data_IF_511199151705
#
_entry.id   IF_511199151705
#
_cell.length_a   1.000
_cell.length_b   1.000
_cell.length_c   1.000
_cell.angle_alpha   90.00
_cell.angle_beta   90.00
_cell.angle_gamma   90.00
#
_symmetry.space_group_name_H-M   'P 1'
#
loop_
_entity.id
_entity.type
_entity.pdbx_description
1 polymer ?
#
# COMPACT_ATOMS: atom_id res chain seq x y z
N UNK A 1 68.22 -6.99 4.02
CA UNK A 1 66.16 -7.42 4.60
C UNK A 1 65.20 -6.85 4.61
N UNK A 2 63.96 -6.95 3.16
CA UNK A 2 63.26 -6.55 3.11
C UNK A 2 61.70 -6.91 4.26
N UNK A 3 61.24 -5.49 4.74
CA UNK A 3 60.21 -6.39 5.68
C UNK A 3 59.38 -6.58 5.03
N UNK A 4 58.51 -7.59 4.75
CA UNK A 4 57.58 -8.16 4.51
C UNK A 4 55.85 -7.00 4.39
N UNK A 5 55.66 -6.98 3.27
CA UNK A 5 54.44 -5.85 3.17
C UNK A 5 53.17 -6.43 4.03
N UNK A 6 52.32 -5.68 4.57
CA UNK A 6 51.75 -6.23 5.02
C UNK A 6 50.59 -7.12 5.06
N UNK A 7 50.10 -8.25 4.78
CA UNK A 7 49.19 -9.36 4.21
C UNK A 7 47.53 -8.45 4.21
N UNK A 8 47.06 -7.69 3.92
CA UNK A 8 45.60 -6.71 4.00
C UNK A 8 45.09 -7.96 4.11
N UNK A 9 44.14 -8.04 5.37
CA UNK A 9 43.25 -9.06 5.43
C UNK A 9 41.91 -8.93 4.66
N UNK A 10 41.32 -9.43 4.35
CA UNK A 10 39.89 -9.06 3.80
C UNK A 10 38.80 -9.11 4.65
N UNK A 11 38.26 -8.27 5.27
CA UNK A 11 37.03 -8.24 6.18
C UNK A 11 36.34 -9.27 6.27
N UNK A 12 36.31 -10.02 7.66
CA UNK A 12 35.42 -11.27 7.60
C UNK A 12 33.97 -10.81 8.57
N UNK A 13 33.30 -11.96 8.00
CA UNK A 13 31.96 -11.67 8.79
C UNK A 13 32.08 -11.83 10.47
N UNK A 14 32.85 -11.82 10.57
CA UNK A 14 32.98 -11.85 12.37
C UNK A 14 33.93 -11.03 12.82
N UNK A 15 34.18 -10.20 11.93
CA UNK A 15 34.73 -8.50 12.40
C UNK A 15 34.30 -7.50 13.09
N UNK A 16 34.16 -6.57 13.90
CA UNK A 16 33.62 -6.10 14.70
C UNK A 16 33.77 -5.01 14.15
N UNK A 17 32.61 -3.43 14.09
CA UNK A 17 32.26 -2.42 13.35
C UNK A 17 33.45 -2.09 12.70
N UNK A 18 33.21 -1.40 11.45
CA UNK A 18 34.19 -0.94 10.65
C UNK A 18 33.67 0.47 10.89
N UNK A 19 34.15 1.72 11.28
CA UNK A 19 33.59 2.69 11.28
C UNK A 19 33.43 3.50 9.68
N UNK A 20 34.23 3.01 8.62
CA UNK A 20 33.95 3.25 7.11
C UNK A 20 32.81 2.57 6.28
N UNK A 21 32.29 1.96 7.35
CA UNK A 21 30.87 0.91 6.41
C UNK A 21 29.77 2.32 6.72
N UNK A 22 28.96 2.38 5.85
CA UNK A 22 27.86 3.49 5.61
C UNK A 22 26.49 3.05 6.95
N UNK A 23 26.38 3.68 7.49
CA UNK A 23 25.25 4.34 8.50
C UNK A 23 24.12 3.44 7.68
N UNK A 24 23.52 2.58 8.24
CA UNK A 24 21.79 2.11 7.40
C UNK A 24 21.28 3.83 7.44
N UNK A 25 20.89 4.53 8.38
CA UNK A 25 19.95 5.86 8.19
C UNK A 25 20.42 6.59 7.01
N UNK A 26 21.94 6.95 6.73
CA UNK A 26 22.71 7.60 5.42
C UNK A 26 22.33 7.15 4.42
N UNK A 27 22.59 5.27 4.58
CA UNK A 27 22.57 4.84 3.06
C UNK A 27 20.68 5.19 2.95
N UNK A 28 19.88 4.97 3.25
CA UNK A 28 18.45 5.39 3.53
C UNK A 28 18.11 6.72 2.92
N UNK A 29 18.82 7.54 3.32
CA UNK A 29 18.53 8.84 3.29
C UNK A 29 19.58 9.01 1.60
N UNK A 30 20.34 8.52 1.10
CA UNK A 30 20.92 8.50 -0.30
C UNK A 30 20.06 8.03 -0.81
N UNK A 31 19.29 6.78 -0.89
CA UNK A 31 18.36 6.04 -1.49
C UNK A 31 17.36 7.36 -1.83
N UNK A 32 16.68 7.46 -0.45
CA UNK A 32 15.96 8.61 -0.64
C UNK A 32 16.22 9.71 -1.76
N UNK A 33 17.38 10.53 -1.69
CA UNK A 33 17.65 11.68 -2.36
C UNK A 33 17.65 10.85 -4.21
N UNK A 34 17.71 9.85 -4.90
CA UNK A 34 18.00 9.40 -5.16
C UNK A 34 16.26 8.87 -6.15
N UNK A 35 15.53 8.27 -5.24
CA UNK A 35 14.81 8.06 -5.83
C UNK A 35 13.71 9.42 -6.70
N UNK A 36 13.46 8.68 -7.86
CA UNK A 36 12.26 9.82 -8.70
C UNK A 36 10.76 9.33 -8.77
N UNK A 37 9.99 9.83 -7.50
CA UNK A 37 8.72 9.52 -7.80
C UNK A 37 7.85 9.16 -9.22
N UNK A 38 7.05 8.20 -9.14
CA UNK A 38 6.40 7.68 -10.27
C UNK A 38 5.13 8.96 -10.51
N UNK A 39 4.93 9.55 -11.57
CA UNK A 39 3.96 10.54 -11.78
C UNK A 39 3.51 9.95 -12.78
N UNK A 40 3.22 8.98 -13.83
CA UNK A 40 2.45 7.90 -14.44
C UNK A 40 0.96 7.75 -13.87
N UNK A 41 0.34 7.98 -14.51
CA UNK A 41 -1.39 7.52 -14.12
C UNK A 41 -2.60 6.93 -14.37
N UNK A 42 -2.83 5.81 -14.41
CA UNK A 42 -3.14 5.02 -15.12
C UNK A 42 -4.98 4.74 -14.78
N UNK A 43 -5.87 4.37 -15.69
CA UNK A 43 -7.29 3.92 -15.15
C UNK A 43 -7.37 2.49 -14.50
N UNK A 44 -7.90 2.51 -12.95
CA UNK A 44 -8.06 0.92 -12.90
C UNK A 44 -9.49 0.48 -12.56
N UNK A 45 -10.18 -0.45 -12.36
CA UNK A 45 -11.83 -0.60 -12.52
C UNK A 45 -11.44 -0.37 -10.82
N UNK A 46 -12.63 -0.18 -10.16
CA UNK A 46 -12.53 0.50 -8.35
C UNK A 46 -12.49 -1.14 -7.79
N UNK A 47 -12.46 -2.21 -7.82
CA UNK A 47 -12.57 -3.07 -7.47
C UNK A 47 -11.03 -3.93 -7.18
N UNK A 48 -9.88 -3.51 -8.82
CA UNK A 48 -8.68 -3.33 -8.90
C UNK A 48 -8.00 -2.39 -7.93
N UNK A 49 -8.59 -1.36 -7.71
CA UNK A 49 -7.87 -0.25 -7.05
C UNK A 49 -7.54 -0.28 -5.30
N UNK A 50 -7.84 -1.39 -4.89
CA UNK A 50 -7.45 -1.88 -3.47
C UNK A 50 -5.83 -1.55 -3.08
N UNK A 51 -5.12 -1.01 -2.24
CA UNK A 51 -4.02 -1.28 -2.18
C UNK A 51 -2.80 -0.43 -3.16
N UNK A 52 -3.89 0.25 -4.14
CA UNK A 52 -3.00 1.85 -4.87
C UNK A 52 -3.04 2.30 -4.36
N UNK A 53 -2.62 3.72 -4.99
CA UNK A 53 -2.10 4.78 -4.75
C UNK A 53 -2.91 6.58 -5.75
N UNK A 54 -3.54 6.59 -5.34
CA UNK A 54 -4.81 7.72 -6.25
C UNK A 54 -3.65 8.80 -6.53
N UNK A 55 -3.94 8.59 -8.07
CA UNK A 55 -3.19 9.86 -9.09
C UNK A 55 -3.77 11.27 -9.11
N UNK A 56 -5.18 11.62 -8.44
CA UNK A 56 -5.53 12.90 -8.73
C UNK A 56 -6.99 12.26 -7.88
N UNK A 57 -7.16 13.85 -7.27
CA UNK A 57 -8.22 13.50 -6.02
C UNK A 57 -9.14 13.07 -7.12
N UNK A 58 -10.42 12.69 -6.24
CA UNK A 58 -11.64 12.24 -6.48
C UNK A 58 -12.43 13.57 -5.71
N UNK A 59 -13.04 13.93 -6.46
CA UNK A 59 -14.71 15.00 -6.28
C UNK A 59 -15.63 13.91 -6.21
N UNK A 60 -16.44 14.49 -5.21
CA UNK A 60 -17.59 13.44 -4.74
C UNK A 60 -18.77 14.34 -6.27
N UNK A 61 -19.36 13.38 -7.38
CA UNK A 61 -20.17 13.91 -8.09
C UNK A 61 -21.64 13.72 -8.18
N UNK A 62 -22.14 13.62 -6.70
CA UNK A 62 -23.37 14.03 -5.66
C UNK A 62 -23.47 14.40 -4.10
N UNK A 63 -24.08 14.91 -4.42
CA UNK A 63 -24.06 15.07 -2.59
C UNK A 63 -24.43 13.85 -1.45
N UNK A 64 -24.06 13.70 -0.23
CA UNK A 64 -24.13 12.78 0.65
C UNK A 64 -24.80 13.25 1.53
N UNK A 65 -25.34 12.48 2.40
CA UNK A 65 -26.58 12.39 1.59
C UNK A 65 -27.15 12.99 0.56
N UNK A 66 -27.47 12.13 -0.86
CA UNK A 66 -28.27 12.72 -2.41
C UNK A 66 -29.43 13.71 -2.16
N UNK A 67 -30.02 13.35 -0.83
CA UNK A 67 -31.76 13.89 -0.62
C UNK A 67 -31.72 14.07 0.93
N UNK A 68 -32.33 14.88 1.36
CA UNK A 68 -32.65 15.65 2.64
C UNK A 68 -33.83 14.09 3.34
N UNK A 69 -33.39 13.21 3.99
CA UNK A 69 -33.66 11.49 4.51
C UNK A 69 -33.59 11.92 6.19
N UNK A 70 -34.59 10.83 6.29
CA UNK A 70 -34.73 10.57 8.07
C UNK A 70 -33.59 9.78 8.62
N UNK A 71 -33.34 9.87 9.28
CA UNK A 71 -32.00 9.28 10.38
C UNK A 71 -32.56 8.13 10.88
N UNK A 72 -33.89 8.22 11.46
CA UNK A 72 -34.56 7.21 12.27
C UNK A 72 -36.50 6.54 11.37
N UNK A 73 -36.63 5.25 12.28
CA UNK A 73 -37.76 5.10 12.04
C UNK A 73 -38.88 6.34 13.05
N UNK A 74 -39.88 6.91 12.41
CA UNK A 74 -40.50 7.21 13.20
C UNK A 74 -41.63 8.33 12.21
N UNK A 75 -42.24 9.46 12.22
CA UNK A 75 -43.07 10.20 11.77
C UNK A 75 -42.56 11.55 11.64
N UNK A 76 -42.23 12.35 10.13
CA UNK A 76 -42.06 12.92 9.90
C UNK A 76 -42.92 14.15 9.49
N UNK A 77 -42.91 14.97 10.22
CA UNK A 77 -43.90 16.12 10.87
C UNK A 77 -43.73 17.69 10.29
N UNK A 78 -44.59 18.75 10.98
CA UNK A 78 -43.75 20.34 11.00
C UNK A 78 -43.76 20.59 12.20
N UNK A 79 -42.48 21.04 12.52
CA UNK A 79 -42.57 20.94 14.39
C UNK A 79 -43.92 21.95 14.54
N UNK A 80 -43.84 23.04 14.18
CA UNK A 80 -45.03 23.78 14.27
C UNK A 80 -46.48 23.21 14.51
N UNK A 81 -46.61 22.25 14.34
CA UNK A 81 -48.06 21.83 14.84
C UNK A 81 -47.42 20.83 15.88
N UNK A 82 -46.66 20.65 17.09
CA UNK A 82 -46.62 19.75 18.28
C UNK A 82 -46.83 20.94 19.00
N UNK A 83 -48.10 21.29 19.28
CA UNK A 83 -48.66 22.08 19.53
C UNK A 83 -49.77 21.27 21.20
N UNK A 84 -49.12 19.77 21.29
CA UNK A 84 -50.19 19.36 21.84
C UNK A 84 -51.32 18.33 21.26
N UNK A 85 -52.36 18.78 20.35
CA UNK A 85 -52.51 18.07 19.44
C UNK A 85 -52.25 16.55 18.81
N UNK A 86 -53.31 15.94 18.76
CA UNK A 86 -53.41 14.78 17.72
C UNK A 86 -52.82 15.09 15.92
N UNK A 87 -52.35 14.33 15.47
CA UNK A 87 -51.40 14.57 14.51
C UNK A 87 -52.35 13.46 13.65
N UNK A 88 -52.55 13.57 12.46
CA UNK A 88 -53.16 12.65 11.44
C UNK A 88 -52.45 11.87 10.59
N UNK A 89 -52.09 10.61 10.78
CA UNK A 89 -51.14 10.02 9.85
C UNK A 89 -51.81 9.69 8.33
N UNK A 90 -51.21 10.42 7.31
CA UNK A 90 -51.40 10.43 5.81
C UNK A 90 -51.17 9.57 4.95
N UNK A 91 -50.15 8.70 5.38
CA UNK A 91 -49.04 7.55 5.05
C UNK A 91 -47.90 7.29 5.26
N UNK A 92 -47.52 6.74 4.69
CA UNK A 92 -45.78 5.89 4.86
C UNK A 92 -44.53 6.24 3.67
N UNK A 93 -43.43 6.43 4.55
CA UNK A 93 -42.47 7.11 3.43
C UNK A 93 -41.46 5.80 3.18
N UNK A 94 -41.07 5.17 2.61
CA UNK A 94 -40.17 4.39 2.81
C UNK A 94 -39.22 4.64 2.08
N UNK A 95 -37.50 3.50 2.29
CA UNK A 95 -36.64 4.25 1.93
C UNK A 95 -36.76 3.65 0.26
N UNK A 96 -36.15 4.34 -0.58
CA UNK A 96 -36.30 3.95 -1.92
C UNK A 96 -37.36 4.04 -2.98
N UNK A 97 -38.16 4.96 -2.20
CA UNK A 97 -39.82 5.08 -2.42
C UNK A 97 -39.73 6.70 -1.92
N UNK A 98 -39.78 7.72 -2.35
CA UNK A 98 -40.49 8.91 -1.71
C UNK A 98 -41.91 8.70 -1.66
N UNK A 99 -42.26 9.98 -0.90
CA UNK A 99 -43.67 9.62 -0.40
C UNK A 99 -44.75 10.22 -1.37
N UNK A 100 -45.57 9.80 -2.40
CA UNK A 100 -46.06 10.85 -3.31
C UNK A 100 -47.36 11.71 -2.49
N UNK A 101 -47.24 13.15 -2.39
CA UNK A 101 -47.98 14.43 -2.13
C UNK A 101 -46.81 14.89 -0.73
N UNK A 102 -47.87 16.06 -0.25
CA UNK A 102 -47.10 17.05 0.62
C UNK A 102 -48.46 16.28 1.89
N UNK A 103 -47.44 17.03 3.14
CA UNK A 103 -48.22 16.63 4.60
C UNK A 103 -48.52 18.12 4.87
N UNK A 104 -50.15 18.44 5.43
CA UNK A 104 -50.12 19.82 5.60
C UNK A 104 -50.37 20.12 7.30
N UNK A 105 -50.98 20.55 7.43
CA UNK A 105 -50.90 21.54 8.92
C UNK A 105 -51.72 19.90 9.49
N UNK A 106 -51.51 19.90 10.95
CA UNK A 106 -52.15 18.84 11.61
C UNK A 106 -51.61 17.52 11.24
N UNK A 107 -51.18 17.04 10.28
CA UNK A 107 -51.09 15.77 9.67
C UNK A 107 -49.33 15.23 9.64
N UNK A 108 -49.21 14.37 9.80
CA UNK A 108 -47.48 13.29 9.57
C UNK A 108 -47.80 12.31 8.89
N UNK A 109 -46.60 12.31 8.05
CA UNK A 109 -46.25 11.13 7.51
C UNK A 109 -45.68 9.44 8.37
N UNK A 110 -46.10 8.30 8.62
CA UNK A 110 -44.86 7.13 8.61
C UNK A 110 -44.03 7.65 7.93
N UNK A 111 -42.46 7.21 8.51
CA UNK A 111 -40.88 7.37 7.87
C UNK A 111 -40.43 6.68 8.83
N UNK A 112 -39.43 5.53 7.42
CA UNK A 112 -38.25 5.07 7.96
C UNK A 112 -37.14 5.61 7.54
N UNK A 113 -35.87 5.00 8.20
CA UNK A 113 -34.66 5.49 8.16
C UNK A 113 -34.32 5.61 6.87
N UNK A 114 -33.56 6.68 6.25
CA UNK A 114 -33.34 6.48 4.44
C UNK A 114 -34.10 7.35 3.92
N UNK A 115 -35.44 7.17 4.55
CA UNK A 115 -36.36 7.49 3.04
C UNK A 115 -36.72 9.34 3.41
N UNK A 116 -36.61 9.72 2.03
CA UNK A 116 -37.07 11.14 1.88
C UNK A 116 -38.30 11.55 2.50
N UNK A 117 -37.55 12.98 3.11
CA UNK A 117 -38.29 13.62 3.57
C UNK A 117 -39.67 13.98 2.81
N UNK A 118 -41.00 14.01 3.64
CA UNK A 118 -41.96 13.96 2.80
C UNK A 118 -42.18 15.78 2.65
N UNK A 119 -42.88 16.37 1.20
CA UNK A 119 -42.76 17.77 1.25
C UNK A 119 -43.93 18.50 1.95
N UNK A 120 -43.53 19.57 3.40
CA UNK A 120 -44.07 20.20 4.08
C UNK A 120 -43.68 19.68 5.23
N UNK A 121 -42.78 18.95 5.50
CA UNK A 121 -42.11 18.30 6.72
C UNK A 121 -40.79 19.03 7.34
N UNK A 122 -40.42 19.01 8.47
CA UNK A 122 -39.08 19.81 8.67
C UNK A 122 -38.59 19.09 10.15
N UNK A 123 -39.25 17.87 10.70
CA UNK A 123 -38.55 16.91 11.57
C UNK A 123 -39.24 15.86 11.98
N UNK A 124 -39.06 14.69 12.35
CA UNK A 124 -38.79 13.74 12.53
C UNK A 124 -38.93 13.20 13.97
N UNK A 125 -39.97 12.58 14.82
CA UNK A 125 -40.05 11.96 15.91
C UNK A 125 -40.06 10.20 15.91
N UNK A 126 -39.29 10.26 16.76
CA UNK A 126 -39.31 8.53 16.74
C UNK A 126 -40.39 7.98 16.91
N UNK A 127 -40.35 6.88 16.58
CA UNK A 127 -41.42 6.15 16.92
C UNK A 127 -41.83 5.87 18.40
N UNK A 128 -40.82 5.78 19.08
CA UNK A 128 -40.87 4.89 20.67
C UNK A 128 -41.75 6.64 21.50
N UNK A 129 -41.32 7.68 20.64
CA UNK A 129 -41.70 8.84 21.34
C UNK A 129 -43.24 9.09 21.04
N UNK A 130 -43.65 8.75 20.38
CA UNK A 130 -45.50 8.51 19.62
C UNK A 130 -46.41 7.64 20.29
N UNK A 131 -47.63 8.16 20.30
CA UNK A 131 -48.73 6.78 20.72
C UNK A 131 -49.27 7.24 19.81
N UNK A 132 -49.58 5.56 18.93
CA UNK A 132 -50.46 6.37 18.03
C UNK A 132 -51.90 5.30 18.56
N UNK A 133 -53.08 5.84 17.77
CA UNK A 133 -54.50 5.48 18.50
C UNK A 133 -55.01 5.49 17.00
N UNK A 134 -55.66 4.55 16.08
CA UNK A 134 -55.74 4.44 14.57
C UNK A 134 -54.82 5.48 14.16
N UNK A 135 -55.31 6.06 13.17
CA UNK A 135 -54.95 7.22 12.43
C UNK A 135 -54.13 8.37 12.61
N UNK A 136 -54.15 8.58 13.86
CA UNK A 136 -53.64 9.52 14.34
C UNK A 136 -52.75 9.46 15.60
N UNK A 137 -51.62 9.87 16.00
CA UNK A 137 -50.50 10.04 16.79
C UNK A 137 -50.57 11.23 17.98
N UNK A 138 -50.10 10.92 19.12
CA UNK A 138 -49.66 11.91 19.79
C UNK A 138 -48.34 12.07 20.05
N UNK A 139 -47.56 12.83 20.76
CA UNK A 139 -45.94 13.35 20.06
C UNK A 139 -45.86 13.20 21.53
N UNK A 140 -44.88 12.99 22.26
CA UNK A 140 -44.28 13.23 23.51
C UNK A 140 -43.67 14.43 23.76
N UNK A 141 -43.62 15.30 24.72
CA UNK A 141 -42.97 16.77 24.59
C UNK A 141 -41.78 16.44 25.01
N UNK A 142 -41.00 17.52 24.51
CA UNK A 142 -39.69 17.93 24.22
C UNK A 142 -38.99 17.57 23.13
N UNK A 143 -39.36 17.76 22.07
CA UNK A 143 -38.90 17.55 20.79
C UNK A 143 -38.21 19.06 19.83
N UNK A 144 -37.70 18.50 19.22
CA UNK A 144 -36.70 20.08 18.87
C UNK A 144 -37.04 19.74 17.07
N UNK A 145 -36.88 21.20 16.84
CA UNK A 145 -37.06 21.20 15.45
C UNK A 145 -35.98 20.98 14.37
N UNK A 146 -35.85 20.11 13.29
CA UNK A 146 -35.24 19.90 12.33
C UNK A 146 -34.76 18.47 13.55
N UNK A 147 -35.02 17.74 14.62
CA UNK A 147 -34.31 16.76 15.23
C UNK A 147 -34.59 15.35 14.41
N UNK A 148 -33.49 14.44 14.34
CA UNK A 148 -33.44 13.10 12.88
C UNK A 148 -34.01 13.45 11.79
N UNK A 149 -33.31 14.73 11.12
CA UNK A 149 -33.24 15.32 9.76
C UNK A 149 -32.02 14.79 9.48
N UNK A 150 -31.58 14.30 8.55
CA UNK A 150 -30.29 14.28 8.17
C UNK A 150 -30.47 15.20 6.11
N UNK A 151 -29.37 16.47 6.07
CA UNK A 151 -29.83 17.23 5.56
C UNK A 151 -28.51 16.53 3.88
N UNK A 152 -29.15 16.84 2.52
CA UNK A 152 -28.65 16.94 1.36
C UNK A 152 -27.39 17.41 1.83
N UNK A 153 -26.43 16.57 1.29
CA UNK A 153 -24.68 17.06 1.23
C UNK A 153 -24.21 17.59 2.71
N UNK A 154 -25.08 16.88 3.74
CA UNK A 154 -24.44 17.56 5.09
C UNK A 154 -22.40 16.27 5.73
N UNK A 155 -22.71 15.32 4.59
CA UNK A 155 -21.49 14.75 4.91
C UNK A 155 -20.72 15.04 3.95
N UNK A 156 -21.16 15.16 2.78
CA UNK A 156 -20.14 15.52 1.67
C UNK A 156 -21.35 16.32 0.56
N UNK A 157 -20.63 17.57 0.15
CA UNK A 157 -21.23 18.18 -0.84
C UNK A 157 -20.90 17.80 -1.50
N UNK A 158 -21.96 17.72 -3.58
CA UNK A 158 -21.43 17.78 -4.70
C UNK A 158 -20.03 18.83 -5.01
N UNK A 159 -19.50 18.16 -5.80
CA UNK A 159 -18.22 18.88 -6.13
C UNK A 159 -16.85 18.75 -4.76
N UNK A 160 -17.35 18.56 -3.40
CA UNK A 160 -16.19 18.42 -2.66
C UNK A 160 -15.43 17.20 -2.72
N UNK A 161 -13.96 17.19 -2.39
CA UNK A 161 -13.06 16.47 -2.25
C UNK A 161 -13.25 15.22 -1.42
N UNK A 162 -13.50 14.17 -1.74
CA UNK A 162 -13.78 12.94 -1.27
C UNK A 162 -12.29 11.99 -1.07
N UNK A 163 -11.42 12.13 -1.65
CA UNK A 163 -10.27 11.65 -1.29
C UNK A 163 -8.95 12.66 -2.38
N UNK A 164 -7.90 12.69 -1.83
CA UNK A 164 -6.65 13.42 -2.03
C UNK A 164 -6.12 13.04 -3.15
N UNK A 165 -4.99 12.93 -4.04
CA UNK A 165 -3.92 12.57 -4.74
C UNK A 165 -2.85 11.74 -3.38
N UNK A 166 -2.03 10.97 -3.90
CA UNK A 166 -0.90 10.26 -3.17
C UNK A 166 -1.07 9.36 -1.84
N UNK A 167 -2.97 9.16 -1.54
CA UNK A 167 -3.72 8.54 -0.64
C UNK A 167 -3.59 6.84 -1.08
N UNK A 168 -2.88 5.90 -0.46
CA UNK A 168 -3.34 4.50 -0.71
C UNK A 168 -4.73 4.46 -0.17
N UNK A 169 -5.20 3.23 -0.78
CA UNK A 169 -6.81 3.06 -1.30
C UNK A 169 -6.52 2.20 -0.44
N UNK A 170 -7.58 2.35 1.00
CA UNK A 170 -8.32 1.29 1.73
C UNK A 170 -9.28 0.39 1.70
N UNK A 171 -9.89 -0.35 2.04
CA UNK A 171 -11.58 -0.85 1.90
C UNK A 171 -12.48 0.22 2.23
N UNK A 172 -12.35 1.06 3.16
CA UNK A 172 -13.31 2.07 3.50
C UNK A 172 -13.52 3.05 2.55
N UNK A 173 -12.18 3.10 1.82
CA UNK A 173 -12.06 4.16 0.67
C UNK A 173 -13.02 3.80 -0.74
N UNK A 174 -12.45 2.48 -0.79
CA UNK A 174 -13.02 2.13 -1.97
C UNK A 174 -14.86 1.70 -2.01
N UNK A 175 -15.07 1.45 -0.36
CA UNK A 175 -16.95 1.66 -0.57
C UNK A 175 -17.34 3.15 -0.09
N UNK A 176 -16.52 3.93 0.37
CA UNK A 176 -16.82 5.58 0.26
C UNK A 176 -17.02 5.67 -1.77
N UNK A 177 -16.14 5.65 -2.54
CA UNK A 177 -16.25 5.67 -3.76
C UNK A 177 -17.33 5.16 -4.45
N UNK A 178 -17.16 3.59 -4.33
CA UNK A 178 -18.38 2.68 -4.65
C UNK A 178 -19.58 3.55 -4.27
N UNK A 179 -19.93 4.64 -3.09
CA UNK A 179 -21.44 4.95 -2.80
C UNK A 179 -21.21 6.07 -3.25
N UNK A 180 -20.27 6.96 -3.95
CA UNK A 180 -20.32 8.09 -5.06
C UNK A 180 -20.96 7.49 -6.36
N UNK A 181 -20.84 6.34 -6.67
CA UNK A 181 -21.42 5.91 -8.34
C UNK A 181 -19.98 5.62 -8.73
N UNK A 182 -18.95 5.96 -8.48
CA UNK A 182 -17.65 5.98 -9.17
C UNK A 182 -17.05 4.54 -9.61
N UNK A 183 -16.85 3.84 -10.28
CA UNK A 183 -16.60 2.34 -11.15
C UNK A 183 -15.23 2.58 -11.49
N UNK A 184 -14.66 3.70 -11.52
CA UNK A 184 -13.02 3.47 -11.88
C UNK A 184 -11.97 4.99 -11.38
N UNK A 185 -10.98 4.40 -11.16
CA UNK A 185 -10.36 5.55 -10.25
C UNK A 185 -8.68 5.82 -11.56
N UNK A 186 -8.57 7.12 -11.13
CA UNK A 186 -6.79 7.00 -11.86
C UNK A 186 -5.95 7.27 -10.38
N UNK A 187 -4.78 5.98 -10.53
CA UNK A 187 -4.27 5.76 -9.82
C UNK A 187 -2.92 5.42 -10.14
N UNK A 188 -1.78 5.85 -9.73
CA UNK A 188 -0.44 5.86 -10.04
C UNK A 188 0.02 4.39 -10.67
N UNK A 189 0.68 4.07 -11.72
CA UNK A 189 0.89 2.76 -11.90
C UNK A 189 1.72 2.10 -11.18
N UNK A 190 2.03 1.21 -11.07
CA UNK A 190 2.84 0.13 -10.37
C UNK A 190 4.04 0.28 -10.47
N UNK A 191 4.84 0.48 -9.89
CA UNK A 191 6.37 0.36 -9.93
C UNK A 191 6.88 -0.84 -10.57
N UNK A 192 7.30 -0.94 -11.84
CA UNK A 192 8.37 -1.74 -12.53
C UNK A 192 9.74 -2.16 -11.69
N UNK A 193 9.76 -3.42 -11.37
CA UNK A 193 10.62 -4.06 -11.06
C UNK A 193 11.27 -5.13 -12.07
N UNK A 194 12.87 -5.28 -12.69
CA UNK A 194 13.51 -6.25 -12.99
C UNK A 194 14.48 -7.18 -11.81
N UNK A 195 14.17 -8.36 -11.91
CA UNK A 195 15.52 -8.83 -10.94
C UNK A 195 16.03 -10.55 -11.90
N UNK A 196 17.20 -10.74 -11.31
CA UNK A 196 18.04 -11.78 -11.99
C UNK A 196 18.84 -12.17 -10.56
N UNK A 197 19.42 -13.74 -10.39
CA UNK A 197 20.06 -14.03 -9.27
C UNK A 197 21.26 -14.23 -10.46
N UNK A 198 22.66 -14.26 -10.41
CA UNK A 198 24.30 -14.16 -10.55
C UNK A 198 24.56 -15.63 -10.02
N UNK A 199 25.46 -16.41 -10.25
CA UNK A 199 26.34 -17.36 -10.24
C UNK A 199 26.30 -18.71 -10.71
N UNK A 200 27.20 -19.21 -11.11
CA UNK A 200 27.43 -20.52 -11.74
C UNK A 200 27.33 -21.42 -11.06
N UNK A 201 27.18 -21.50 -9.79
CA UNK A 201 26.87 -22.88 -8.86
C UNK A 201 25.26 -22.43 -8.87
N UNK A 202 23.91 -21.60 -9.34
CA UNK A 202 22.97 -21.44 -9.30
C UNK A 202 22.44 -22.23 -10.24
N UNK A 203 21.09 -23.11 -9.84
CA UNK A 203 20.17 -24.15 -10.55
C UNK A 203 18.63 -23.60 -10.26
N UNK A 204 17.94 -23.60 -11.66
CA UNK A 204 16.75 -23.72 -11.19
C UNK A 204 16.48 -24.35 -10.90
N UNK A 205 14.94 -24.96 -10.04
CA UNK A 205 14.01 -25.82 -9.46
C UNK A 205 14.16 -27.02 -10.62
N UNK A 206 13.80 -27.87 -10.75
CA UNK A 206 13.65 -29.14 -11.20
C UNK A 206 14.80 -29.55 -12.06
N UNK A 207 16.38 -28.65 -12.09
CA UNK A 207 17.24 -29.26 -12.72
C UNK A 207 18.21 -29.82 -11.77
N UNK A 208 18.93 -30.99 -12.41
CA UNK A 208 20.07 -31.87 -11.32
C UNK A 208 20.93 -30.98 -10.77
N UNK A 209 20.97 -31.28 -9.31
CA UNK A 209 22.43 -30.91 -8.97
C UNK A 209 23.76 -31.24 -8.89
N UNK A 210 24.64 -30.73 -9.57
CA UNK A 210 26.11 -31.41 -9.44
C UNK A 210 26.71 -31.42 -8.32
N UNK A 211 28.27 -31.56 -7.99
CA UNK A 211 28.87 -31.34 -6.76
C UNK A 211 29.44 -29.77 -6.71
N UNK A 212 28.68 -28.91 -5.86
CA UNK A 212 29.14 -27.57 -5.49
C UNK A 212 28.07 -26.90 -6.06
N UNK A 213 26.42 -27.44 -6.95
CA UNK A 213 25.63 -26.53 -7.41
C UNK A 213 24.50 -26.29 -5.47
N UNK A 214 23.96 -25.29 -6.06
CA UNK A 214 22.68 -25.26 -5.29
C UNK A 214 21.33 -24.33 -5.86
N UNK A 215 20.58 -24.50 -5.65
CA UNK A 215 19.10 -23.95 -6.18
C UNK A 215 18.98 -22.39 -5.56
N UNK A 216 18.31 -21.73 -6.61
CA UNK A 216 18.43 -20.38 -6.26
C UNK A 216 17.00 -20.14 -5.68
N UNK A 217 17.42 -20.38 -3.96
CA UNK A 217 16.36 -19.66 -3.35
C UNK A 217 15.79 -18.42 -3.21
N UNK A 218 16.99 -17.35 -3.47
CA UNK A 218 16.51 -16.17 -3.22
C UNK A 218 15.53 -15.54 -4.46
N UNK A 219 15.82 -15.99 -5.96
CA UNK A 219 14.79 -15.59 -6.44
C UNK A 219 13.32 -15.98 -6.57
N UNK A 220 12.96 -17.02 -5.33
CA UNK A 220 11.88 -17.18 -5.48
C UNK A 220 11.19 -16.63 -4.22
N UNK A 221 12.15 -16.05 -3.26
CA UNK A 221 12.04 -15.27 -2.23
C UNK A 221 11.96 -13.86 -2.55
N UNK A 222 12.41 -13.16 -3.16
CA UNK A 222 11.79 -12.04 -3.58
C UNK A 222 10.87 -12.05 -4.38
N UNK A 223 10.43 -12.63 -6.11
CA UNK A 223 9.29 -13.14 -6.42
C UNK A 223 8.14 -12.81 -5.29
N UNK A 224 8.46 -14.10 -4.48
CA UNK A 224 7.08 -14.09 -3.70
C UNK A 224 6.74 -12.70 -2.45
N UNK A 225 8.31 -11.82 -2.32
CA UNK A 225 7.76 -10.15 -1.62
C UNK A 225 7.55 -9.23 -2.79
N UNK A 226 7.75 -9.47 -3.64
CA UNK A 226 7.85 -8.44 -4.83
C UNK A 226 6.02 -8.38 -5.39
N UNK A 227 5.90 -9.52 -5.22
CA UNK A 227 4.14 -9.85 -5.19
C UNK A 227 3.52 -9.64 -4.06
N UNK A 228 4.01 -9.89 -2.72
CA UNK A 228 3.17 -8.80 -1.78
C UNK A 228 3.14 -7.93 -1.56
N UNK A 229 3.92 -7.29 -2.40
CA UNK A 229 4.43 -5.58 -2.40
C UNK A 229 3.25 -5.07 -3.61
N UNK A 230 2.98 -5.97 -4.22
CA UNK A 230 1.82 -5.27 -5.39
C UNK A 230 2.79 -4.75 -6.02
N UNK A 231 3.87 -4.97 -6.63
CA UNK A 231 4.85 -4.25 -7.59
C UNK A 231 4.64 -5.34 -8.98
N UNK A 232 4.55 -4.58 -10.21
CA UNK A 232 4.85 -5.16 -11.33
C UNK A 232 5.99 -5.65 -11.89
N UNK A 233 6.58 -6.62 -11.92
CA UNK A 233 7.76 -7.45 -12.27
C UNK A 233 8.02 -8.60 -13.18
N UNK A 234 9.33 -8.27 -13.54
CA UNK A 234 9.68 -9.21 -14.64
C UNK A 234 11.17 -9.99 -13.52
N UNK A 235 11.05 -11.46 -14.12
CA UNK A 235 12.57 -12.25 -13.66
C UNK A 235 12.94 -12.66 -14.39
N UNK A 236 14.31 -12.70 -14.65
CA UNK A 236 15.09 -12.44 -15.82
C UNK A 236 16.16 -13.71 -15.78
N UNK A 237 15.80 -14.48 -14.67
CA UNK A 237 16.07 -16.00 -14.69
C UNK A 237 17.64 -15.89 -13.40
N UNK A 238 18.35 -16.99 -14.10
CA UNK A 238 20.08 -17.11 -13.91
C UNK A 238 21.00 -16.96 -14.50
N UNK A 239 21.72 -15.48 -14.60
CA UNK A 239 22.58 -15.24 -15.35
C UNK A 239 24.31 -16.07 -14.87
N UNK A 240 24.62 -16.21 -15.60
CA UNK A 240 26.09 -17.08 -15.24
C UNK A 240 27.14 -15.81 -15.02
N UNK A 241 28.44 -16.26 -14.24
CA UNK A 241 29.24 -15.35 -14.03
C UNK A 241 30.13 -14.87 -15.45
N UNK A 242 29.47 -14.35 -16.77
CA UNK A 242 29.84 -13.99 -17.87
C UNK A 242 29.78 -12.58 -18.41
N UNK A 243 30.73 -11.76 -18.19
CA UNK A 243 30.71 -10.25 -17.84
C UNK A 243 29.99 -9.88 -19.21
N UNK A 244 29.48 -10.45 -20.58
CA UNK A 244 28.74 -9.56 -21.40
C UNK A 244 27.25 -10.09 -21.29
N UNK A 245 27.09 -10.90 -20.40
CA UNK A 245 25.62 -11.64 -20.35
C UNK A 245 25.26 -10.95 -18.73
N UNK A 246 25.91 -10.52 -17.90
CA UNK A 246 25.70 -9.94 -17.07
C UNK A 246 25.26 -8.11 -17.06
N UNK A 247 26.33 -7.82 -18.53
CA UNK A 247 26.05 -6.82 -18.87
C UNK A 247 25.07 -6.77 -19.79
N UNK A 248 24.64 -7.25 -20.67
CA UNK A 248 23.70 -7.61 -21.62
C UNK A 248 22.27 -7.72 -20.72
N UNK A 249 22.35 -8.44 -19.72
CA UNK A 249 20.91 -8.47 -18.65
C UNK A 249 20.84 -7.25 -18.22
N UNK A 250 21.75 -6.31 -17.54
CA UNK A 250 21.39 -5.39 -16.74
C UNK A 250 20.92 -4.23 -17.96
N UNK A 251 21.35 -4.05 -18.49
CA UNK A 251 21.07 -3.29 -20.32
C UNK A 251 19.70 -3.42 -20.45
N UNK A 252 19.07 -4.41 -20.67
CA UNK A 252 18.01 -4.77 -21.04
C UNK A 252 16.87 -4.62 -19.72
N UNK A 253 17.37 -4.84 -18.27
CA UNK A 253 16.56 -5.08 -17.30
C UNK A 253 16.27 -3.68 -16.92
N UNK A 254 17.16 -2.53 -17.33
CA UNK A 254 16.94 -1.11 -17.25
C UNK A 254 16.13 -0.42 -17.97
N UNK A 255 16.05 -0.86 -19.10
CA UNK A 255 14.95 -0.93 -20.25
C UNK A 255 13.51 -1.06 -20.05
N UNK A 256 13.36 -1.86 -19.25
CA UNK A 256 12.12 -2.32 -18.84
C UNK A 256 11.12 -1.86 -17.22
N UNK A 257 12.15 -1.51 -16.66
CA UNK A 257 11.72 -1.45 -15.33
C UNK A 257 11.81 -0.35 -14.79
N UNK A 258 11.82 0.09 -13.23
CA UNK A 258 12.13 1.46 -12.82
C UNK A 258 13.18 0.99 -11.63
N UNK A 259 13.18 -0.14 -11.30
CA UNK A 259 14.17 -0.70 -10.37
C UNK A 259 14.82 -2.11 -10.41
N UNK A 260 15.81 -2.39 -10.86
CA UNK A 260 16.88 -3.55 -11.17
C UNK A 260 17.69 -3.85 -10.02
N UNK A 261 16.87 -5.53 -9.76
CA UNK A 261 17.43 -6.26 -8.15
C UNK A 261 18.16 -7.29 -9.06
N UNK A 262 19.66 -7.31 -8.72
CA UNK A 262 20.78 -8.93 -8.86
C UNK A 262 20.75 -9.21 -6.94
N UNK A 263 20.52 -10.78 -7.01
CA UNK A 263 20.96 -11.61 -5.74
C UNK A 263 22.20 -11.63 -6.17
N UNK A 264 23.76 -12.19 -5.47
CA UNK A 264 24.38 -12.08 -5.21
C UNK A 264 25.60 -11.33 -5.72
N UNK A 265 24.79 -10.81 -6.41
CA UNK A 265 25.55 -9.43 -6.97
C UNK A 265 26.09 -7.98 -5.93
N UNK A 266 26.40 -8.43 -5.06
CA UNK A 266 27.17 -7.39 -3.47
C UNK A 266 28.26 -7.78 -3.09
N UNK A 267 29.24 -9.18 -3.68
CA UNK A 267 30.13 -9.58 -3.29
C UNK A 267 31.61 -8.82 -3.55
N UNK A 268 32.53 -8.70 -2.83
CA UNK A 268 33.65 -7.77 -3.77
C UNK A 268 35.10 -8.80 -3.66
N UNK A 269 34.75 -10.04 -4.17
CA UNK A 269 35.65 -11.17 -4.50
C UNK A 269 36.23 -10.39 -5.89
N UNK A 270 37.32 -11.21 -6.18
CA UNK A 270 37.95 -11.01 -6.91
C UNK A 270 37.81 -11.52 -8.78
N UNK A 271 36.84 -12.34 -8.53
CA UNK A 271 35.67 -12.57 -9.77
C UNK A 271 34.61 -11.86 -10.06
N UNK A 272 34.05 -10.61 -9.59
CA UNK A 272 32.66 -10.24 -9.29
C UNK A 272 33.09 -9.16 -10.94
N UNK A 273 32.48 -9.76 -11.67
CA UNK A 273 32.13 -9.17 -13.14
C UNK A 273 31.09 -8.02 -12.86
N UNK A 274 29.95 -8.30 -11.70
CA UNK A 274 29.08 -7.05 -11.55
C UNK A 274 29.20 -5.62 -11.28
N UNK A 275 30.12 -6.06 -10.28
CA UNK A 275 31.43 -4.66 -10.11
C UNK A 275 31.68 -4.15 -10.93
N UNK A 276 32.48 -4.46 -12.40
CA UNK A 276 32.97 -3.80 -13.30
C UNK A 276 32.30 -3.71 -14.41
N UNK A 277 31.31 -4.47 -14.65
CA UNK A 277 29.75 -3.99 -15.28
C UNK A 277 29.29 -3.11 -15.03
N UNK A 278 29.07 -2.73 -13.33
CA UNK A 278 28.06 -1.66 -13.18
C UNK A 278 29.14 0.15 -12.88
N UNK A 279 30.12 -0.19 -12.76
CA UNK A 279 31.48 0.59 -12.96
C UNK A 279 31.14 1.37 -14.59
N UNK A 280 30.81 0.24 -15.59
CA UNK A 280 31.53 1.02 -16.53
C UNK A 280 29.73 1.19 -17.26
N UNK A 281 29.00 1.04 -17.16
CA UNK A 281 27.50 1.36 -17.63
C UNK A 281 26.31 1.41 -16.59
N UNK A 282 26.62 2.25 -15.08
CA UNK A 282 25.75 2.42 -14.03
C UNK A 282 27.23 3.73 -13.19
N UNK A 283 25.98 4.10 -12.44
CA UNK A 283 26.67 5.00 -11.18
C UNK A 283 26.47 4.22 -9.53
N UNK A 284 27.26 3.76 -9.28
CA UNK A 284 27.64 3.14 -7.97
C UNK A 284 27.66 4.37 -6.70
N UNK A 285 26.80 4.08 -6.26
CA UNK A 285 26.35 4.60 -4.77
C UNK A 285 27.11 4.74 -3.55
N UNK A 286 27.31 3.30 -3.41
CA UNK A 286 28.14 2.57 -2.03
C UNK A 286 27.46 1.31 -2.59
N UNK A 287 28.68 0.40 -1.91
CA UNK A 287 28.79 -0.86 -2.10
C UNK A 287 28.55 -2.07 -0.38
N UNK A 288 28.79 -1.15 0.49
CA UNK A 288 28.50 -1.75 2.30
C UNK A 288 27.88 -0.84 3.13
N UNK A 289 27.41 -1.55 3.87
CA UNK A 289 25.80 -0.73 4.68
C UNK A 289 27.05 -1.22 6.14
N UNK A 290 26.31 -0.67 7.33
CA UNK A 290 26.63 -1.24 8.81
C UNK A 290 25.36 -2.03 8.87
N UNK A 291 25.16 -3.06 8.36
CA UNK A 291 24.24 -4.20 8.71
C UNK A 291 24.22 -5.48 8.67
N UNK A 292 23.71 -5.95 9.59
CA UNK A 292 23.92 -7.57 10.22
C UNK A 292 22.70 -8.36 10.33
N UNK A 293 22.30 -9.01 9.66
CA UNK A 293 23.08 -9.90 7.80
C UNK A 293 22.78 -8.76 7.09
N UNK A 294 23.16 -8.75 6.27
CA UNK A 294 23.60 -7.75 5.27
C UNK A 294 24.11 -6.57 4.74
N UNK A 295 25.38 -6.80 5.50
CA UNK A 295 26.42 -6.07 5.21
C UNK A 295 26.61 -5.69 3.19
N UNK A 296 27.04 -6.76 2.56
CA UNK A 296 27.03 -6.95 1.31
C UNK A 296 25.57 -6.16 0.75
N UNK A 297 25.17 -4.60 0.46
CA UNK A 297 24.74 -4.05 -0.74
C UNK A 297 25.58 -2.94 -1.29
N UNK A 298 24.87 -3.09 -2.52
CA UNK A 298 25.09 -1.99 -3.75
C UNK A 298 23.76 -1.68 -3.97
N UNK A 299 24.28 -0.03 -4.13
CA UNK A 299 23.08 0.91 -4.59
C UNK A 299 23.39 1.60 -5.65
N UNK A 300 22.64 1.92 -6.67
CA UNK A 300 23.16 2.76 -7.59
C UNK A 300 22.30 2.97 -8.44
N UNK A 301 22.51 3.69 -9.54
CA UNK A 301 21.90 3.88 -10.86
C UNK A 301 22.05 2.88 -12.29
N UNK A 302 21.11 2.77 -13.24
CA UNK A 302 22.02 2.17 -15.05
C UNK A 302 20.80 3.34 -15.04
N UNK A 303 21.24 4.17 -15.88
CA UNK A 303 20.11 5.24 -16.62
C UNK A 303 19.54 5.87 -15.90
N UNK A 304 17.88 5.79 -16.21
CA UNK A 304 16.91 5.89 -15.32
C UNK A 304 17.11 5.31 -14.12
N UNK A 305 17.07 3.71 -14.52
CA UNK A 305 16.38 2.90 -13.16
C UNK A 305 17.63 3.04 -12.44
N UNK A 306 16.91 2.53 -10.76
CA UNK A 306 17.38 2.33 -9.71
C UNK A 306 18.23 0.84 -9.58
N UNK A 307 19.37 0.63 -9.19
CA UNK A 307 19.68 -0.68 -8.88
C UNK A 307 20.14 -0.84 -7.63
N UNK A 308 19.57 -2.39 -7.62
CA UNK A 308 20.16 -2.97 -6.24
C UNK A 308 20.65 -4.37 -5.80
N UNK A 309 21.98 -4.28 -5.54
CA UNK A 309 22.81 -5.49 -5.65
C UNK A 309 22.67 -6.60 -4.12
N UNK A 310 22.01 -7.33 -4.12
CA UNK A 310 21.56 -8.06 -2.88
C UNK A 310 22.86 -9.19 -2.20
N UNK A 311 23.00 -9.32 -0.76
CA UNK A 311 23.64 -10.26 -0.86
C UNK A 311 23.23 -11.83 -1.36
N UNK A 312 24.70 -12.98 -1.41
CA UNK A 312 24.06 -14.10 -2.05
C UNK A 312 23.44 -14.51 -0.62
N UNK A 313 23.75 -14.57 0.48
CA UNK A 313 23.42 -15.39 1.75
C UNK A 313 21.47 -15.14 1.65
N UNK A 314 20.62 -16.20 1.71
CA UNK A 314 19.30 -15.82 1.70
C UNK A 314 18.81 -15.28 2.92
N UNK A 315 19.11 -15.48 3.76
CA UNK A 315 18.59 -14.76 5.31
C UNK A 315 19.13 -12.79 4.80
N UNK A 316 20.68 -12.87 4.53
CA UNK A 316 20.60 -11.32 3.95
C UNK A 316 19.82 -10.71 3.18
N UNK A 317 19.80 -11.15 1.77
CA UNK A 317 19.00 -11.48 1.11
C UNK A 317 17.77 -10.52 1.15
N UNK A 318 16.81 -11.70 2.20
CA UNK A 318 15.84 -11.34 2.08
C UNK A 318 15.77 -10.34 3.34
N UNK A 319 16.04 -9.57 4.36
CA UNK A 319 16.48 -8.63 5.26
C UNK A 319 17.07 -7.50 4.56
N UNK A 320 17.61 -7.64 3.65
CA UNK A 320 17.88 -6.37 2.89
C UNK A 320 16.81 -6.32 1.70
N UNK A 321 16.25 -6.81 1.13
CA UNK A 321 15.47 -6.82 0.00
C UNK A 321 13.84 -6.14 0.92
N UNK A 322 13.82 -6.71 1.82
CA UNK A 322 12.49 -6.20 3.31
C UNK A 322 12.87 -4.56 3.40
N UNK A 323 14.15 -4.04 3.74
CA UNK A 323 14.38 -2.74 4.11
C UNK A 323 13.92 -1.84 3.13
N UNK A 324 14.80 -2.24 2.03
CA UNK A 324 14.65 -1.87 0.91
C UNK A 324 13.26 -1.10 0.23
N UNK A 325 12.37 -2.29 -0.03
CA UNK A 325 10.99 -2.48 -0.07
C UNK A 325 9.85 -1.25 0.65
N UNK A 326 10.14 -1.37 1.99
CA UNK A 326 8.93 -0.49 2.58
C UNK A 326 9.74 0.65 2.52
N UNK A 327 10.98 1.35 2.49
CA UNK A 327 11.48 2.51 1.89
C UNK A 327 11.05 3.06 0.28
N UNK A 328 11.62 2.08 -0.33
CA UNK A 328 11.72 2.66 -2.07
C UNK A 328 10.26 2.42 -2.21
N UNK A 329 9.62 1.74 -1.87
CA UNK A 329 7.90 1.38 -2.48
C UNK A 329 7.12 2.58 -2.03
N UNK A 330 7.08 3.49 -0.71
CA UNK A 330 6.58 4.71 -0.32
C UNK A 330 7.08 6.05 -1.14
N UNK A 331 8.90 5.84 -1.71
CA UNK A 331 9.11 6.91 -2.13
C UNK A 331 8.79 6.91 -3.85
N UNK A 332 9.00 5.85 -4.23
CA UNK A 332 8.20 6.08 -5.68
C UNK A 332 7.10 6.06 -5.58
N UNK A 333 6.34 6.07 -5.03
CA UNK A 333 4.71 6.47 -4.78
C UNK A 333 4.34 7.90 -4.42
N UNK A 334 5.25 8.77 -3.87
CA UNK A 334 5.29 9.56 -3.37
C UNK A 334 4.08 10.24 -2.04
N UNK A 335 4.49 8.91 -0.73
CA UNK A 335 3.30 8.30 -0.05
C UNK A 335 3.63 9.54 1.10
N UNK A 336 2.90 10.41 0.87
CA UNK A 336 2.98 11.19 2.52
C UNK A 336 2.31 11.22 3.54
N UNK A 337 1.40 10.02 3.67
CA UNK A 337 0.54 9.47 4.63
C UNK A 337 0.97 8.67 5.74
N UNK A 338 2.34 8.27 5.93
CA UNK A 338 3.01 7.33 6.83
C UNK A 338 4.33 7.97 6.86
N UNK A 339 4.56 9.05 7.47
CA UNK A 339 5.52 9.17 8.54
C UNK A 339 5.00 8.73 9.54
N UNK A 340 4.93 7.30 10.20
CA UNK A 340 5.83 6.74 11.06
C UNK A 340 7.05 6.37 11.01
N UNK A 341 7.79 7.50 11.70
CA UNK A 341 8.84 7.32 12.56
C UNK A 341 8.62 5.82 13.01
N UNK A 342 8.76 4.91 12.85
CA UNK A 342 9.17 3.85 13.14
C UNK A 342 10.30 3.74 13.60
N UNK A 343 10.33 4.11 15.42
CA UNK A 343 11.77 4.40 15.79
C UNK A 343 12.34 3.06 16.08
N UNK A 344 13.43 2.62 15.62
CA UNK A 344 14.58 1.37 15.66
C UNK A 344 14.17 0.22 16.42
N UNK A 345 12.90 0.89 17.69
CA UNK A 345 13.13 -0.09 18.49
C UNK A 345 11.79 -0.77 18.32
N UNK A 346 10.78 -0.84 17.48
CA UNK A 346 9.20 -1.07 17.54
C UNK A 346 9.70 -2.47 16.06
N UNK A 347 10.65 -2.79 15.59
CA UNK A 347 10.88 -3.27 14.50
C UNK A 347 10.64 -4.87 15.02
N UNK A 348 11.03 -5.14 15.89
CA UNK A 348 11.00 -6.99 16.29
C UNK A 348 9.52 -7.31 16.94
N UNK A 349 8.40 -6.92 17.34
CA UNK A 349 7.50 -6.69 18.03
C UNK A 349 6.66 -7.17 16.62
N UNK A 350 6.51 -6.84 15.61
CA UNK A 350 5.54 -7.16 14.40
C UNK A 350 5.80 -8.29 13.88
N UNK A 351 6.85 -9.15 13.85
CA UNK A 351 7.21 -9.61 12.69
C UNK A 351 7.09 -11.20 13.97
N UNK A 352 5.93 -11.70 14.21
CA UNK A 352 5.79 -13.14 14.40
C UNK A 352 6.32 -13.78 13.51
N UNK A 353 7.62 -13.70 12.71
CA UNK A 353 8.10 -14.59 12.02
C UNK A 353 9.06 -14.86 13.22
N UNK A 354 8.33 -16.12 13.63
CA UNK A 354 9.63 -17.20 14.49
C UNK A 354 10.52 -16.81 13.17
N UNK A 355 11.97 -16.86 13.71
CA UNK A 355 12.99 -17.11 13.09
C UNK A 355 13.24 -18.39 13.40
N UNK A 356 13.04 -19.31 12.10
CA UNK A 356 13.16 -20.65 12.51
C UNK A 356 14.82 -20.75 11.85
N UNK A 357 15.35 -20.91 12.22
CA UNK A 357 16.80 -20.47 12.02
C UNK A 357 17.33 -21.36 11.47
N UNK A 358 17.53 -21.10 10.02
CA UNK A 358 17.82 -22.32 8.87
C UNK A 358 19.69 -22.23 9.01
N UNK A 359 19.73 -22.14 10.12
CA UNK A 359 21.83 -22.24 9.97
C UNK A 359 22.12 -23.91 10.16
N UNK A 360 20.58 -24.70 10.16
CA UNK A 360 20.69 -25.99 10.10
C UNK A 360 19.84 -27.11 9.26
N UNK A 361 19.86 -27.16 8.25
CA UNK A 361 19.32 -27.93 7.16
C UNK A 361 20.30 -28.95 7.42
N UNK A 362 21.11 -29.82 7.64
CA UNK A 362 21.84 -30.72 7.62
C UNK A 362 20.65 -32.12 7.26
N UNK A 363 20.24 -32.40 6.09
CA UNK A 363 18.99 -33.80 6.27
C UNK A 363 19.96 -34.79 7.09
N UNK A 364 19.19 -35.55 7.85
CA UNK A 364 19.99 -36.13 8.81
C UNK A 364 20.43 -37.61 8.05
N UNK A 365 22.05 -37.67 7.90
CA UNK A 365 22.45 -38.72 7.34
C UNK A 365 22.70 -39.82 7.64
N UNK A 366 21.35 -40.92 7.50
CA UNK A 366 21.43 -42.04 7.76
C UNK A 366 22.52 -43.06 7.94
N UNK A 367 22.96 -43.61 9.19
CA UNK A 367 23.53 -44.50 9.05
C UNK A 367 23.01 -45.85 8.56
#
# INVERSE_FOLDING_TARGET
MSTPEPVVRQPSCDDEYDPAWLPVDTALDRIAQAVTPIADVEVVALREALDRVLGTDVLSPVAVPNHTNSAMDGYALRFADLNGSSLKVVGTAWAGKAFAGSVGPGECARIMTGAVMPEGTDTVVMQEHAERQDDHIRVAEGQRKGRHVRYAGEDLAEGATALTAGRRLLPGDIGMVASLGIGELPVLRRPRVAFFSNGDELRSIGQPLELGDVYDSNRYTLHGMLRRAGMAFNDLGVVRDDREQIKSTFLKAAEMADVVITSAGASVGEADYVKDVLDEIGEVNFWKIAMKPGRPLSFGRIGDSLFFGLPGNPVAAAVTALQLHQHVTVLLYCWHAYSVRIGTGLWFATMNYTAVSYTHLTLPTKA
#
